data_IF_099922164720
#
_entry.id   IF_099922164720
#
_cell.length_a   1.000
_cell.length_b   1.000
_cell.length_c   1.000
_cell.angle_alpha   90.00
_cell.angle_beta   90.00
_cell.angle_gamma   90.00
#
_symmetry.space_group_name_H-M   'P 1'
#
loop_
_entity.id
_entity.type
_entity.pdbx_description
1 polymer ?
#
# COMPACT_ATOMS: atom_id res chain seq x y z
N UNK A 1 17.37 3.42 -7.70
CA UNK A 1 17.19 2.62 -6.88
C UNK A 1 15.76 2.09 -7.54
N UNK A 2 15.55 0.74 -6.95
CA UNK A 2 14.43 0.16 -7.61
C UNK A 2 13.64 0.10 -5.87
N UNK A 3 13.09 0.83 -5.54
CA UNK A 3 12.11 1.07 -4.31
C UNK A 3 10.65 -0.12 -4.45
N UNK A 4 10.74 -0.58 -3.49
CA UNK A 4 9.87 -2.24 -3.67
C UNK A 4 8.44 -1.48 -3.31
N UNK A 5 7.40 -2.07 -3.92
CA UNK A 5 5.59 -1.71 -3.62
C UNK A 5 5.64 -1.72 -2.05
N UNK A 6 6.18 -2.50 -1.57
CA UNK A 6 5.75 -2.43 0.04
C UNK A 6 5.90 -1.17 0.82
N UNK A 7 7.74 -0.59 0.49
CA UNK A 7 8.31 0.57 0.82
C UNK A 7 7.17 1.88 0.06
N UNK A 8 7.37 2.10 -1.18
CA UNK A 8 5.45 3.00 -1.26
C UNK A 8 4.70 3.00 -0.75
N UNK A 9 4.14 1.71 0.01
CA UNK A 9 2.69 1.96 0.51
C UNK A 9 3.28 1.99 2.17
N UNK A 10 3.94 1.96 2.67
CA UNK A 10 4.69 2.03 4.12
C UNK A 10 4.74 3.72 3.95
N UNK A 11 5.65 4.43 3.19
CA UNK A 11 5.81 6.21 2.80
C UNK A 11 4.41 6.93 3.12
N UNK A 12 2.82 5.86 1.98
CA UNK A 12 2.00 6.97 1.92
C UNK A 12 0.95 6.54 2.85
N UNK A 13 1.37 5.08 3.89
CA UNK A 13 0.33 5.18 4.78
C UNK A 13 1.00 5.92 5.98
N UNK A 14 2.63 6.40 6.34
CA UNK A 14 2.89 7.69 7.14
C UNK A 14 2.61 8.70 6.86
N UNK A 15 2.65 9.07 5.77
CA UNK A 15 1.62 10.51 4.81
C UNK A 15 0.19 10.64 5.43
N UNK A 16 -0.30 9.96 5.31
CA UNK A 16 -1.74 9.75 5.46
C UNK A 16 -2.06 9.64 6.53
N UNK A 17 -1.35 8.58 7.91
CA UNK A 17 -1.85 8.91 9.31
C UNK A 17 -1.23 10.19 10.05
N UNK A 18 -0.37 10.69 9.33
CA UNK A 18 0.15 12.06 9.52
C UNK A 18 -0.96 13.54 9.64
N UNK A 19 -1.27 12.88 7.99
CA UNK A 19 -2.27 13.62 7.42
C UNK A 19 -3.73 13.64 8.42
N UNK A 20 -4.48 12.28 8.78
CA UNK A 20 -5.41 12.06 9.43
C UNK A 20 -5.20 13.05 11.21
N UNK A 21 -4.09 13.24 11.67
CA UNK A 21 -3.85 13.27 13.13
C UNK A 21 -3.91 14.92 12.92
N UNK A 22 -3.25 15.44 11.72
CA UNK A 22 -3.62 17.11 11.25
C UNK A 22 -4.80 17.28 11.03
N UNK A 23 -5.80 16.27 10.24
CA UNK A 23 -7.31 16.51 10.14
C UNK A 23 -7.70 16.93 11.13
N UNK A 24 -7.50 15.63 12.71
CA UNK A 24 -7.90 15.80 13.50
C UNK A 24 -8.00 17.18 14.56
N UNK A 25 -6.78 17.28 14.87
CA UNK A 25 -6.27 19.09 15.24
C UNK A 25 -6.61 20.29 14.88
N UNK A 26 -6.94 20.19 13.79
CA UNK A 26 -8.25 21.16 12.34
C UNK A 26 -9.67 21.00 13.06
N UNK A 27 -10.03 19.77 13.10
CA UNK A 27 -10.79 19.90 13.95
C UNK A 27 -11.31 20.51 15.10
N UNK A 28 -10.00 20.35 16.50
CA UNK A 28 -10.45 21.40 17.23
C UNK A 28 -10.14 22.45 17.62
N UNK A 29 -9.46 22.49 16.74
CA UNK A 29 -9.37 24.10 16.54
C UNK A 29 -11.04 25.17 16.41
N UNK A 30 -12.07 23.86 15.92
CA UNK A 30 -13.73 24.54 16.12
C UNK A 30 -13.88 25.10 17.77
N UNK A 31 -12.71 24.85 18.40
CA UNK A 31 -13.55 24.86 19.59
C UNK A 31 -12.75 26.45 20.54
N UNK A 32 -11.81 26.49 19.34
CA UNK A 32 -11.09 27.92 20.25
C UNK A 32 -11.83 28.97 19.29
N UNK A 33 -11.59 30.32 20.49
CA UNK A 33 -11.98 31.60 19.71
C UNK A 33 -11.46 31.67 18.46
N UNK A 34 -12.43 32.11 17.26
CA UNK A 34 -11.38 32.23 15.77
C UNK A 34 -11.81 33.98 15.72
N UNK A 35 -12.41 34.73 16.59
CA UNK A 35 -12.79 36.04 16.24
C UNK A 35 -13.14 36.41 17.90
N UNK A 36 -13.46 37.75 18.20
CA UNK A 36 -13.98 38.98 19.34
C UNK A 36 -14.71 40.07 18.83
N UNK A 37 -15.53 40.04 18.96
CA UNK A 37 -16.31 41.34 18.56
C UNK A 37 -16.41 42.05 19.68
N UNK A 38 -16.44 43.27 19.52
CA UNK A 38 -16.71 44.75 20.57
C UNK A 38 -17.79 45.69 20.57
N UNK A 39 -19.04 45.65 21.64
CA UNK A 39 -20.12 45.71 21.95
C UNK A 39 -19.70 46.86 23.04
N UNK A 40 -20.22 48.54 22.92
CA UNK A 40 -19.99 49.03 23.98
C UNK A 40 -18.86 49.04 24.61
N UNK A 41 -17.73 48.06 24.17
CA UNK A 41 -16.39 47.65 25.31
C UNK A 41 -16.69 47.04 26.15
N UNK A 42 -17.98 45.51 25.89
CA UNK A 42 -17.40 44.20 25.74
C UNK A 42 -17.28 43.47 24.98
N UNK A 43 -16.19 42.33 25.10
CA UNK A 43 -15.38 41.67 24.47
C UNK A 43 -16.18 40.53 24.38
N UNK A 44 -16.93 39.85 23.47
CA UNK A 44 -17.70 38.90 22.69
C UNK A 44 -16.70 37.58 22.15
N UNK A 45 -16.46 36.70 22.64
CA UNK A 45 -15.40 35.75 21.90
C UNK A 45 -16.57 34.80 20.69
N UNK A 46 -16.27 34.32 20.04
CA UNK A 46 -17.11 33.63 18.87
C UNK A 46 -15.94 32.77 18.16
N UNK A 47 -16.36 31.30 18.89
CA UNK A 47 -15.76 30.11 18.61
C UNK A 47 -16.10 29.39 17.13
N UNK A 48 -14.96 28.40 16.55
CA UNK A 48 -15.77 28.60 14.90
C UNK A 48 -16.62 27.70 14.79
N UNK A 49 -17.27 26.92 15.39
CA UNK A 49 -18.36 25.68 15.56
C UNK A 49 -19.42 26.60 15.73
N UNK A 50 -19.51 27.67 16.33
CA UNK A 50 -20.62 28.31 16.03
C UNK A 50 -21.44 29.21 15.08
N UNK A 51 -20.72 29.28 14.10
CA UNK A 51 -20.64 29.34 12.35
C UNK A 51 -21.50 28.73 11.94
N UNK A 52 -22.14 27.61 11.53
CA UNK A 52 -22.62 26.56 11.02
C UNK A 52 -22.22 26.12 9.38
N UNK A 53 -22.06 27.05 8.16
CA UNK A 53 -21.29 26.65 6.87
C UNK A 53 -20.07 26.40 7.14
N UNK A 54 -19.53 27.76 8.59
CA UNK A 54 -17.68 27.41 9.00
C UNK A 54 -17.58 25.98 9.28
N UNK A 55 -18.31 25.70 10.50
CA UNK A 55 -18.50 24.06 10.73
C UNK A 55 -18.21 23.29 10.33
N UNK A 56 -19.64 23.38 9.04
CA UNK A 56 -19.55 21.83 8.16
C UNK A 56 -18.36 22.27 7.27
N UNK A 57 -17.91 23.27 6.48
CA UNK A 57 -16.40 23.53 5.94
C UNK A 57 -15.45 23.07 6.53
N UNK A 58 -15.10 23.02 7.70
CA UNK A 58 -13.79 22.20 8.73
C UNK A 58 -14.41 21.20 8.80
N UNK A 59 -15.45 20.80 9.64
CA UNK A 59 -15.24 18.90 9.56
C UNK A 59 -15.36 17.97 8.41
N UNK A 60 -15.95 18.67 7.28
CA UNK A 60 -15.70 17.58 6.17
C UNK A 60 -14.00 18.19 5.89
N UNK A 61 -13.35 19.49 5.75
CA UNK A 61 -11.69 19.26 5.44
C UNK A 61 -11.02 18.53 6.73
N UNK A 62 -11.23 18.36 7.87
CA UNK A 62 -10.58 17.39 8.51
C UNK A 62 -10.63 16.21 8.05
N UNK A 63 -11.76 15.48 8.19
CA UNK A 63 -12.37 13.99 7.65
C UNK A 63 -12.41 13.81 6.52
N UNK A 64 -11.73 14.65 5.60
CA UNK A 64 -11.25 14.08 4.24
C UNK A 64 -9.87 13.93 4.36
N UNK A 65 -9.15 14.54 5.10
CA UNK A 65 -7.85 14.24 5.34
C UNK A 65 -7.45 12.90 5.88
N UNK A 66 -8.33 12.12 6.73
CA UNK A 66 -8.79 10.72 7.30
C UNK A 66 -8.93 9.56 6.58
N UNK A 67 -9.95 10.10 5.76
CA UNK A 67 -10.88 9.48 4.76
C UNK A 67 -9.97 8.31 3.49
N UNK A 68 -8.99 9.65 2.71
CA UNK A 68 -7.96 9.38 2.22
C UNK A 68 -7.48 8.06 2.42
N UNK A 69 -7.12 7.96 3.85
CA UNK A 69 -6.25 6.57 3.96
C UNK A 69 -7.20 5.10 4.08
N UNK A 70 -8.00 5.83 4.57
CA UNK A 70 -9.30 4.46 4.61
C UNK A 70 -9.60 3.44 3.12
N UNK A 71 -9.84 4.71 2.47
CA UNK A 71 -9.94 4.75 0.69
C UNK A 71 -8.68 4.24 -0.04
N UNK A 72 -7.32 3.98 0.58
CA UNK A 72 -6.34 3.10 0.03
C UNK A 72 -6.69 1.80 0.26
N UNK A 73 -7.32 1.06 1.31
CA UNK A 73 -7.22 -0.26 1.91
C UNK A 73 -8.49 -0.62 0.59
N UNK A 74 -9.15 0.03 -0.14
CA UNK A 74 -9.70 -0.63 -1.33
C UNK A 74 -8.93 -0.47 -2.82
N UNK A 75 -8.05 0.29 -2.76
CA UNK A 75 -7.91 0.52 -3.75
C UNK A 75 -6.40 -0.61 -4.31
N UNK A 76 -6.04 -0.98 -5.05
CA UNK A 76 -5.33 -2.31 -5.65
C UNK A 76 -3.93 -1.71 -6.82
N UNK A 77 -3.96 -0.62 -7.20
CA UNK A 77 -3.24 0.53 -8.26
C UNK A 77 -2.56 1.99 -7.24
N UNK A 78 -1.31 1.54 -7.41
CA UNK A 78 -0.13 2.57 -6.92
C UNK A 78 -0.61 3.77 -6.77
N UNK A 79 -0.71 4.20 -8.16
CA UNK A 79 -0.83 5.61 -8.98
C UNK A 79 -2.29 6.07 -8.27
N UNK A 80 -3.56 5.19 -8.07
CA UNK A 80 -4.55 5.13 -7.92
C UNK A 80 -4.56 5.62 -6.27
N UNK A 81 -3.90 5.07 -5.90
CA UNK A 81 -4.12 5.32 -4.31
C UNK A 81 -3.52 6.43 -3.95
N UNK A 82 -2.65 6.66 -4.75
CA UNK A 82 -1.70 8.14 -4.36
C UNK A 82 -2.51 9.59 -4.74
N UNK A 83 -3.32 9.35 -6.04
CA UNK A 83 -4.09 10.07 -6.50
C UNK A 83 -5.69 10.64 -5.74
N UNK A 84 -5.70 9.58 -5.11
CA UNK A 84 -7.11 9.08 -4.25
C UNK A 84 -6.72 9.61 -2.90
N UNK A 85 -5.49 9.47 -2.28
CA UNK A 85 -4.68 10.12 -0.83
C UNK A 85 -4.41 11.70 -0.93
N UNK A 86 -3.89 11.94 -1.84
CA UNK A 86 -2.87 12.93 -2.06
C UNK A 86 -4.38 14.32 -2.55
N UNK A 87 -5.63 13.85 -3.31
CA UNK A 87 -6.27 14.29 -3.58
C UNK A 87 -7.34 15.01 -2.39
N UNK A 88 -7.44 13.93 -1.43
CA UNK A 88 -8.78 14.05 -0.25
C UNK A 88 -8.07 14.96 0.68
N UNK A 89 -6.86 15.07 0.89
CA UNK A 89 -6.14 15.98 2.11
C UNK A 89 -5.77 17.09 1.15
N UNK A 90 -5.72 17.38 0.08
CA UNK A 90 -5.70 18.86 -0.40
C UNK A 90 -7.06 19.35 -0.59
N UNK A 91 -8.11 18.76 -1.18
CA UNK A 91 -9.50 19.15 -1.08
C UNK A 91 -10.01 19.11 0.63
N UNK A 92 -8.87 18.31 1.41
CA UNK A 92 -9.39 18.78 2.91
C UNK A 92 -8.97 19.93 3.51
N UNK A 93 -8.07 20.28 2.96
CA UNK A 93 -6.53 21.53 3.10
C UNK A 93 -7.56 22.51 2.98
N UNK A 94 -8.00 22.81 1.37
CA UNK A 94 -8.66 23.97 1.13
C UNK A 94 -9.95 24.25 2.03
N UNK A 95 -10.43 23.48 2.20
CA UNK A 95 -12.21 23.65 2.90
C UNK A 95 -11.85 23.93 4.04
N UNK A 96 -10.84 23.37 4.93
CA UNK A 96 -10.02 23.76 6.17
C UNK A 96 -9.47 25.51 6.29
N UNK A 97 -9.39 26.04 4.75
CA UNK A 97 -8.21 27.39 5.11
C UNK A 97 -10.09 28.07 4.53
N UNK A 98 -10.59 27.90 4.03
CA UNK A 98 -12.04 28.66 3.10
C UNK A 98 -12.75 28.56 4.50
N UNK A 99 -13.20 28.06 5.71
CA UNK A 99 -14.35 27.95 6.32
C UNK A 99 -13.99 29.43 7.30
N UNK A 100 -12.77 29.53 7.94
CA UNK A 100 -12.84 30.50 8.47
C UNK A 100 -12.56 31.72 7.94
N UNK A 101 -11.62 31.88 6.50
CA UNK A 101 -12.04 33.33 5.98
C UNK A 101 -13.58 33.61 5.33
N UNK A 102 -14.48 32.66 4.91
CA UNK A 102 -15.76 32.33 4.65
C UNK A 102 -16.66 33.33 5.98
N UNK A 103 -16.71 32.47 6.91
CA UNK A 103 -17.00 33.03 8.09
C UNK A 103 -16.41 34.92 8.41
N UNK A 104 -15.47 35.10 8.32
CA UNK A 104 -15.07 36.37 8.37
C UNK A 104 -15.01 37.37 7.30
N UNK A 105 -15.54 37.04 5.96
CA UNK A 105 -15.81 38.03 5.08
C UNK A 105 -17.50 38.09 4.93
N UNK A 106 -18.28 36.69 4.89
CA UNK A 106 -19.29 37.06 4.97
C UNK A 106 -20.34 36.95 5.93
N UNK A 107 -20.31 36.34 6.77
CA UNK A 107 -21.14 36.01 8.27
C UNK A 107 -20.59 37.75 8.72
N UNK A 108 -19.16 37.90 9.21
CA UNK A 108 -18.75 38.95 10.20
C UNK A 108 -18.51 40.12 9.65
N UNK A 109 -17.85 40.37 8.40
CA UNK A 109 -17.76 41.28 7.84
C UNK A 109 -18.58 42.45 7.99
N UNK A 110 -20.37 41.95 7.91
CA UNK A 110 -21.08 42.71 7.77
C UNK A 110 -22.18 43.21 9.04
N UNK A 111 -21.36 43.30 10.23
CA UNK A 111 -21.65 43.94 11.60
C UNK A 111 -20.75 44.66 11.64
N UNK A 112 -21.15 45.45 12.49
CA UNK A 112 -20.84 47.23 12.98
C UNK A 112 -19.84 47.83 13.00
N UNK A 113 -18.87 46.25 13.83
CA UNK A 113 -18.16 46.49 14.89
C UNK A 113 -17.00 45.29 14.08
N UNK A 114 -15.94 46.16 13.53
CA UNK A 114 -14.52 45.05 13.05
C UNK A 114 -14.26 44.00 13.56
N UNK A 115 -14.49 42.63 13.61
CA UNK A 115 -13.99 41.95 14.37
C UNK A 115 -12.54 41.50 14.38
N UNK A 116 -11.92 41.18 15.83
CA UNK A 116 -10.41 40.96 15.83
C UNK A 116 -10.12 39.40 15.60
N UNK A 117 -9.06 39.18 14.94
CA UNK A 117 -8.75 37.60 14.53
C UNK A 117 -8.02 36.67 15.97
N UNK A 118 -8.59 35.56 16.51
CA UNK A 118 -7.72 34.86 17.88
C UNK A 118 -7.35 33.69 17.13
N UNK A 119 -6.53 33.29 18.35
CA UNK A 119 -5.66 32.45 17.76
C UNK A 119 -6.36 30.84 17.07
N UNK A 120 -7.84 30.72 17.23
CA UNK A 120 -8.05 30.10 16.78
C UNK A 120 -8.60 29.57 15.42
N UNK A 121 -8.33 31.19 14.98
CA UNK A 121 -8.23 31.43 13.29
C UNK A 121 -7.02 30.72 12.48
N UNK A 122 -6.08 31.53 13.19
CA UNK A 122 -4.66 31.30 12.57
C UNK A 122 -4.23 30.20 13.02
N UNK A 123 -4.79 28.93 13.78
CA UNK A 123 -4.52 27.48 14.03
C UNK A 123 -5.37 26.62 12.63
N UNK A 124 -6.56 27.18 12.59
CA UNK A 124 -7.62 26.54 11.25
C UNK A 124 -6.75 26.90 10.12
N UNK A 125 -6.35 28.01 9.92
CA UNK A 125 -6.02 28.22 8.53
C UNK A 125 -4.15 27.85 8.33
N UNK A 126 -3.56 28.22 9.95
CA UNK A 126 -2.43 26.91 9.62
C UNK A 126 -2.37 25.95 9.79
N UNK A 127 -3.60 24.57 9.74
CA UNK A 127 -3.80 23.54 10.19
C UNK A 127 -4.07 23.40 8.42
N UNK A 128 -4.81 23.38 7.68
CA UNK A 128 -5.18 23.56 6.51
C UNK A 128 -4.19 23.74 5.40
N UNK A 129 -3.02 24.93 5.59
CA UNK A 129 -1.97 25.12 4.56
C UNK A 129 -1.17 23.70 5.42
N UNK A 130 -0.97 22.98 6.78
CA UNK A 130 0.14 21.93 6.74
C UNK A 130 -0.47 20.78 5.63
N UNK A 131 -1.90 20.67 5.87
CA UNK A 131 -2.30 19.63 5.04
C UNK A 131 -1.95 19.71 3.20
N UNK A 132 -2.41 21.28 2.76
CA UNK A 132 -1.61 21.38 1.31
C UNK A 132 -0.44 20.70 1.20
N UNK A 133 0.52 21.12 2.05
CA UNK A 133 1.50 20.40 1.93
C UNK A 133 2.29 19.33 2.15
N UNK A 134 1.45 18.77 2.70
CA UNK A 134 1.30 16.71 2.97
C UNK A 134 0.42 16.31 2.00
N UNK A 135 -0.78 17.24 1.62
CA UNK A 135 -1.29 16.47 -0.03
C UNK A 135 -0.24 16.65 -1.00
N UNK A 136 0.37 17.30 -1.31
CA UNK A 136 1.80 17.85 -1.88
C UNK A 136 2.77 17.07 -1.79
N UNK A 137 3.25 16.51 -0.53
CA UNK A 137 4.35 15.47 -0.39
C UNK A 137 3.84 14.23 -0.99
N UNK A 138 1.96 13.92 -0.53
CA UNK A 138 1.98 12.40 -1.55
C UNK A 138 2.04 12.41 -2.50
N UNK A 139 1.55 13.92 -3.41
CA UNK A 139 1.57 13.48 -4.87
C UNK A 139 3.02 13.43 -5.49
N UNK A 140 4.18 14.33 -4.72
CA UNK A 140 5.75 14.05 -5.01
C UNK A 140 6.03 12.27 -4.53
N UNK A 141 5.65 11.48 -3.86
CA UNK A 141 6.02 10.23 -3.65
C UNK A 141 6.33 9.55 -4.86
N UNK A 142 7.37 8.96 -5.42
CA UNK A 142 7.93 8.93 -6.30
C UNK A 142 7.59 7.17 -6.47
N UNK A 143 6.27 6.89 -7.54
CA UNK A 143 5.75 5.70 -7.60
C UNK A 143 6.77 4.44 -8.78
N UNK A 144 7.23 3.74 -8.82
CA UNK A 144 8.31 3.27 -10.11
C UNK A 144 7.75 2.34 -9.90
N UNK A 145 6.90 1.76 -11.21
CA UNK A 145 6.13 0.94 -11.12
C UNK A 145 6.71 -0.04 -12.35
N UNK A 146 7.41 -1.69 -11.84
CA UNK A 146 7.98 -2.24 -12.32
C UNK A 146 7.30 -2.64 -13.77
N UNK A 147 7.59 -2.46 -15.02
CA UNK A 147 6.89 -2.95 -16.14
C UNK A 147 7.71 -4.71 -16.28
N UNK A 148 7.41 -5.36 -15.67
CA UNK A 148 7.56 -6.81 -15.86
C UNK A 148 7.99 -6.44 -17.45
N UNK A 149 9.54 -6.89 -17.77
CA UNK A 149 9.87 -7.40 -18.79
C UNK A 149 8.57 -8.12 -19.92
N UNK A 150 8.10 -7.96 -20.84
CA UNK A 150 7.20 -8.79 -21.21
C UNK A 150 8.00 -10.43 -21.01
N UNK A 151 7.11 -11.20 -20.69
CA UNK A 151 7.14 -12.47 -20.72
C UNK A 151 7.83 -13.18 -21.94
N UNK A 152 9.38 -13.49 -21.71
CA UNK A 152 9.62 -13.86 -23.45
C UNK A 152 8.56 -14.62 -24.00
N UNK A 153 7.88 -14.44 -24.94
CA UNK A 153 7.25 -15.26 -25.56
C UNK A 153 7.33 -16.80 -25.67
N UNK A 154 6.50 -17.35 -25.30
CA UNK A 154 6.23 -19.27 -25.29
C UNK A 154 6.98 -19.47 -26.64
N UNK A 155 8.04 -19.73 -26.34
CA UNK A 155 9.02 -20.05 -27.61
C UNK A 155 7.68 -21.19 -28.59
N UNK A 156 7.21 -20.89 -29.49
CA UNK A 156 6.19 -21.83 -29.77
C UNK A 156 7.87 -22.49 -30.81
N UNK A 157 7.41 -24.10 -30.37
CA UNK A 157 8.66 -24.44 -31.30
C UNK A 157 8.17 -24.41 -32.80
N UNK A 158 9.23 -23.71 -33.51
CA UNK A 158 8.48 -24.07 -34.68
C UNK A 158 8.52 -25.72 -34.98
N UNK A 159 7.26 -26.28 -35.40
CA UNK A 159 7.08 -27.39 -36.28
C UNK A 159 7.74 -27.40 -37.07
N UNK A 160 8.76 -27.84 -37.86
CA UNK A 160 9.53 -28.13 -39.30
C UNK A 160 8.22 -28.62 -39.77
N UNK A 161 7.93 -28.07 -41.06
CA UNK A 161 6.35 -28.23 -41.72
C UNK A 161 6.20 -30.03 -41.96
N UNK A 162 4.70 -30.08 -42.11
CA UNK A 162 4.37 -32.12 -42.18
C UNK A 162 5.47 -32.27 -43.50
N UNK A 163 6.18 -32.94 -42.47
CA UNK A 163 6.47 -34.06 -43.24
C UNK A 163 5.96 -35.32 -42.85
N UNK A 164 5.32 -36.40 -43.65
CA UNK A 164 4.09 -37.29 -43.56
C UNK A 164 4.19 -37.92 -42.15
N UNK A 165 2.81 -39.20 -42.59
CA UNK A 165 3.04 -39.71 -40.85
C UNK A 165 4.04 -40.94 -40.61
N UNK A 166 4.74 -40.07 -39.68
CA UNK A 166 5.90 -41.22 -38.78
C UNK A 166 5.21 -42.53 -38.26
N UNK A 167 5.59 -43.75 -38.32
CA UNK A 167 5.39 -44.77 -37.47
C UNK A 167 4.70 -44.99 -36.18
N UNK A 168 3.98 -45.24 -35.29
CA UNK A 168 3.49 -44.92 -34.13
C UNK A 168 4.66 -45.16 -33.53
N UNK A 169 5.54 -44.26 -32.57
CA UNK A 169 6.87 -44.32 -31.41
C UNK A 169 6.00 -44.75 -30.08
N UNK A 170 6.71 -46.07 -29.64
CA UNK A 170 6.22 -46.60 -28.12
C UNK A 170 6.16 -45.55 -27.00
N UNK A 171 4.98 -45.47 -26.37
CA UNK A 171 5.10 -44.39 -24.98
C UNK A 171 6.03 -44.68 -24.39
N UNK A 172 6.45 -42.99 -24.54
CA UNK A 172 7.41 -42.36 -23.57
C UNK A 172 7.58 -43.46 -22.14
N UNK A 173 9.08 -43.96 -22.23
CA UNK A 173 9.41 -45.13 -21.09
C UNK A 173 9.43 -43.78 -19.46
N UNK A 174 8.55 -44.07 -18.79
CA UNK A 174 8.12 -43.23 -17.30
C UNK A 174 9.74 -43.22 -16.68
N UNK A 175 10.50 -42.28 -16.44
CA UNK A 175 11.68 -42.49 -15.76
C UNK A 175 11.41 -42.22 -14.55
N UNK A 176 12.05 -43.09 -13.94
CA UNK A 176 11.94 -43.43 -12.08
C UNK A 176 13.14 -43.03 -11.94
N UNK A 177 12.80 -42.34 -10.11
CA UNK A 177 13.70 -42.02 -9.38
C UNK A 177 13.59 -42.46 -7.76
N UNK A 178 14.55 -42.74 -6.86
CA UNK A 178 14.52 -42.71 -5.53
C UNK A 178 15.36 -41.53 -5.06
N UNK A 179 14.95 -41.49 -3.81
CA UNK A 179 15.56 -40.85 -2.55
C UNK A 179 16.55 -40.88 -2.13
N UNK A 180 17.43 -40.03 -2.11
CA UNK A 180 18.70 -41.39 -1.32
C UNK A 180 19.09 -39.98 -0.60
N UNK A 181 19.41 -40.56 0.89
CA UNK A 181 19.71 -39.80 1.81
C UNK A 181 20.97 -38.82 2.02
N UNK A 182 21.44 -37.98 2.09
CA UNK A 182 22.79 -37.52 2.15
C UNK A 182 23.58 -37.16 3.51
N UNK A 183 24.46 -38.63 3.73
CA UNK A 183 25.00 -38.51 4.78
C UNK A 183 26.24 -36.98 4.82
N UNK A 184 27.06 -36.25 4.05
CA UNK A 184 28.00 -35.65 4.57
C UNK A 184 27.20 -34.14 3.36
N UNK A 185 26.27 -33.81 3.80
CA UNK A 185 25.88 -32.35 3.84
C UNK A 185 26.34 -31.49 4.74
N UNK A 186 27.61 -30.22 3.69
CA UNK A 186 27.78 -29.32 4.30
C UNK A 186 27.18 -28.42 4.29
N UNK A 187 26.49 -27.97 3.55
CA UNK A 187 25.40 -27.48 2.96
C UNK A 187 24.63 -27.04 1.72
N UNK A 188 23.06 -26.58 2.01
CA UNK A 188 22.33 -27.12 0.90
C UNK A 188 20.77 -26.31 1.27
N UNK A 189 20.06 -26.06 0.42
CA UNK A 189 18.61 -25.38 0.79
C UNK A 189 17.59 -26.39 0.18
N UNK A 190 16.74 -26.50 0.83
CA UNK A 190 15.95 -27.40 0.37
C UNK A 190 14.93 -26.43 -0.96
N UNK A 191 14.83 -27.34 -1.83
CA UNK A 191 13.93 -26.52 -2.99
C UNK A 191 12.62 -26.64 -3.12
N UNK A 192 11.89 -27.17 -1.99
CA UNK A 192 10.34 -27.07 -1.34
C UNK A 192 10.14 -25.81 -0.57
N UNK A 193 10.90 -25.88 0.60
CA UNK A 193 10.85 -25.05 1.68
C UNK A 193 11.70 -23.44 1.49
N UNK A 194 12.43 -23.55 0.75
CA UNK A 194 13.85 -23.11 0.27
C UNK A 194 14.21 -22.33 1.81
N UNK A 195 14.35 -23.12 2.34
CA UNK A 195 15.31 -22.86 3.87
C UNK A 195 16.35 -24.03 3.76
N UNK A 196 17.34 -23.48 5.01
CA UNK A 196 18.74 -24.22 4.88
C UNK A 196 18.27 -25.71 5.54
N UNK A 197 19.14 -26.58 4.45
CA UNK A 197 19.20 -28.02 5.34
C UNK A 197 20.70 -28.19 6.12
N UNK A 198 20.15 -28.79 7.49
CA UNK A 198 20.91 -29.10 8.20
C UNK A 198 21.74 -30.17 8.36
N UNK A 199 22.47 -30.58 8.87
CA UNK A 199 23.38 -32.54 8.70
C UNK A 199 22.66 -33.18 9.43
N UNK A 200 22.56 -34.29 8.42
CA UNK A 200 21.47 -35.42 8.35
C UNK A 200 20.39 -35.54 7.70
N UNK A 201 19.63 -34.54 7.95
CA UNK A 201 17.87 -34.40 7.12
C UNK A 201 17.71 -34.31 5.66
N UNK A 202 18.72 -34.12 5.13
CA UNK A 202 18.85 -33.46 3.21
C UNK A 202 18.89 -34.90 2.71
N UNK A 203 17.58 -35.08 1.62
CA UNK A 203 17.86 -36.18 0.54
C UNK A 203 17.73 -35.66 -0.37
N UNK A 204 18.33 -36.60 -1.73
CA UNK A 204 18.61 -35.93 -2.98
C UNK A 204 17.66 -36.89 -3.77
N UNK A 205 17.19 -36.16 -4.99
CA UNK A 205 16.54 -37.16 -6.36
C UNK A 205 17.78 -37.62 -6.72
N UNK A 206 17.61 -38.74 -6.78
CA UNK A 206 18.84 -39.84 -8.20
C UNK A 206 18.92 -39.36 -9.47
N UNK A 207 17.51 -38.71 -9.91
CA UNK A 207 17.61 -38.10 -11.53
C UNK A 207 17.88 -36.73 -11.56
N UNK A 208 17.62 -36.00 -11.14
CA UNK A 208 17.73 -34.40 -11.14
C UNK A 208 18.90 -33.69 -10.17
N UNK A 209 18.95 -34.79 -8.95
CA UNK A 209 19.72 -33.99 -8.09
C UNK A 209 19.52 -32.97 -6.78
N UNK A 210 17.86 -32.78 -7.11
CA UNK A 210 17.41 -31.65 -5.80
C UNK A 210 17.38 -32.21 -5.04
N UNK A 211 17.89 -31.46 -4.02
CA UNK A 211 17.71 -31.66 -2.30
C UNK A 211 16.53 -31.18 -2.10
N UNK A 212 16.05 -32.12 -0.57
CA UNK A 212 14.91 -31.55 -0.13
C UNK A 212 15.06 -31.88 1.55
N UNK A 213 14.27 -31.28 2.32
CA UNK A 213 14.35 -32.06 4.32
C UNK A 213 13.60 -33.01 3.28
N UNK A 214 13.77 -34.15 4.02
CA UNK A 214 13.60 -35.04 4.16
C UNK A 214 11.89 -35.36 4.53
N UNK A 215 11.25 -34.45 5.32
CA UNK A 215 9.55 -34.36 6.10
C UNK A 215 9.60 -33.27 4.41
N UNK A 216 9.87 -32.46 3.83
CA UNK A 216 8.98 -31.69 3.03
C UNK A 216 8.65 -32.30 1.61
N UNK A 217 9.72 -33.16 0.84
CA UNK A 217 9.24 -34.26 -0.32
C UNK A 217 8.87 -35.77 0.41
N UNK A 218 8.53 -36.19 1.51
CA UNK A 218 8.07 -37.00 1.65
C UNK A 218 6.27 -36.63 2.00
N UNK A 219 6.10 -35.48 2.45
CA UNK A 219 4.58 -34.76 2.36
C UNK A 219 4.71 -34.52 0.98
N UNK A 220 5.00 -34.22 0.22
CA UNK A 220 4.70 -34.09 -1.37
C UNK A 220 4.87 -35.55 -2.27
N UNK A 221 5.41 -36.44 -2.28
CA UNK A 221 5.52 -37.52 -2.98
C UNK A 221 4.28 -38.14 -2.58
N UNK A 222 3.56 -37.79 -0.79
CA UNK A 222 2.95 -38.96 -0.24
C UNK A 222 1.75 -38.48 -1.48
N UNK A 223 0.89 -37.75 -1.68
CA UNK A 223 0.33 -36.99 -2.60
C UNK A 223 0.50 -37.25 -4.28
N UNK A 224 1.66 -36.96 -4.52
CA UNK A 224 2.04 -36.55 -6.12
C UNK A 224 2.35 -37.64 -7.00
N UNK A 225 3.25 -39.01 -5.99
CA UNK A 225 4.24 -39.58 -6.75
C UNK A 225 4.97 -39.52 -7.20
N UNK A 226 5.57 -38.53 -8.10
CA UNK A 226 6.72 -37.69 -8.16
C UNK A 226 7.52 -36.42 -7.79
N UNK A 227 8.92 -36.70 -8.73
CA UNK A 227 9.66 -35.41 -8.23
C UNK A 227 9.52 -34.57 -8.22
N UNK A 228 9.50 -33.16 -7.40
CA UNK A 228 8.75 -31.88 -7.41
C UNK A 228 9.63 -30.63 -8.93
N UNK A 229 10.74 -31.38 -9.10
CA UNK A 229 11.52 -30.74 -9.75
C UNK A 229 12.15 -31.53 -10.96
N UNK A 230 11.81 -32.61 -11.61
CA UNK A 230 11.97 -33.74 -12.58
C UNK A 230 10.70 -34.11 -12.88
N UNK A 231 9.96 -34.03 -12.50
CA UNK A 231 8.37 -35.06 -12.67
C UNK A 231 8.72 -36.40 -12.97
N UNK A 232 9.81 -37.03 -12.37
CA UNK A 232 9.55 -38.62 -12.54
C UNK A 232 9.45 -39.17 -11.09
N UNK A 233 8.89 -40.55 -11.64
CA UNK A 233 7.95 -41.28 -10.55
C UNK A 233 9.10 -41.45 -9.29
N UNK A 234 8.67 -41.08 -8.33
CA UNK A 234 9.42 -41.77 -7.31
C UNK A 234 8.89 -43.23 -6.52
N UNK A 235 10.33 -43.89 -6.73
CA UNK A 235 9.54 -45.72 -6.48
C UNK A 235 10.82 -46.30 -5.12
N UNK A 236 10.31 -46.25 -4.19
CA UNK A 236 10.74 -47.13 -3.01
C UNK A 236 11.46 -45.77 -2.15
N UNK A 237 10.38 -45.55 -0.76
CA UNK A 237 10.56 -44.82 0.06
C UNK A 237 11.42 -45.45 1.28
#
# INVERSE_FOLDING_TARGET
MLVSREDVISRLYKIGSGAAAIGAIHVLALLLNWYVQVIDGSEIPIEGWVIPEARLLSLAGGLLAGVGVVLMHFVRRLRSMKLALGGMIVIGGILSILSPIYSYVFKLSALVSYPRLEIGFFAAVFTGVIQLGVGALAFLTPVAEEALPPTPAPITPMIPGEGAPAPPTPPSRRTTARLVPIQDLEEGICSLCFEPITQGDGVRCSNCDAVFHRGCIETWVSVNGICPNCKAIITGS
#
